data_IF_865154977836
#
_entry.id   IF_865154977836
#
_cell.length_a   1.000
_cell.length_b   1.000
_cell.length_c   1.000
_cell.angle_alpha   90.00
_cell.angle_beta   90.00
_cell.angle_gamma   90.00
#
_symmetry.space_group_name_H-M   'P 1'
#
loop_
_entity.id
_entity.type
_entity.pdbx_description
1 polymer ?
#
# COMPACT_ATOMS: atom_id res chain seq x y z
N UNK A 1 -17.25 7.28 -4.26
CA UNK A 1 -16.18 7.31 -3.49
C UNK A 1 -16.08 8.45 -2.78
N UNK A 2 -16.00 8.60 -1.33
CA UNK A 2 -15.78 9.75 -0.69
C UNK A 2 -14.97 10.77 -0.58
N UNK A 3 -14.89 12.17 -0.66
CA UNK A 3 -14.47 12.96 -0.98
C UNK A 3 -12.91 13.07 0.09
N UNK A 4 -11.89 12.86 -0.47
CA UNK A 4 -10.86 12.89 -0.32
C UNK A 4 -10.05 14.26 0.43
N UNK A 5 -10.47 15.62 0.38
CA UNK A 5 -11.02 16.67 1.14
C UNK A 5 -11.22 16.72 2.27
N UNK A 6 -11.97 15.67 2.66
CA UNK A 6 -12.81 15.81 4.39
C UNK A 6 -12.17 14.33 5.32
N UNK A 7 -10.98 14.07 5.15
CA UNK A 7 -10.03 13.33 5.92
C UNK A 7 -10.06 14.25 7.10
N UNK A 8 -9.63 13.32 8.42
CA UNK A 8 -9.71 13.55 9.34
C UNK A 8 -8.23 14.30 9.90
N UNK A 9 -8.20 14.16 11.32
CA UNK A 9 -6.50 14.95 11.58
C UNK A 9 -5.42 13.89 10.68
N UNK A 10 -5.97 12.75 11.14
CA UNK A 10 -5.54 11.68 10.78
C UNK A 10 -4.75 11.40 9.78
N UNK A 11 -6.11 11.78 8.69
CA UNK A 11 -6.00 11.68 6.92
C UNK A 11 -6.96 10.30 7.18
N UNK A 12 -7.76 9.75 7.64
CA UNK A 12 -9.08 8.69 7.74
C UNK A 12 -10.16 9.87 6.84
N UNK A 13 -11.06 8.87 6.04
CA UNK A 13 -12.05 9.26 5.02
C UNK A 13 -13.26 8.53 5.86
N UNK A 14 -12.96 7.51 5.65
CA UNK A 14 -13.91 6.61 5.76
C UNK A 14 -13.64 4.84 6.28
N UNK A 15 -14.95 4.25 7.21
CA UNK A 15 -14.44 3.12 7.47
C UNK A 15 -15.65 1.70 6.78
N UNK A 16 -15.10 0.81 6.71
CA UNK A 16 -15.90 -0.28 5.53
C UNK A 16 -15.82 0.01 4.06
N UNK A 17 -16.53 -0.68 3.88
CA UNK A 17 -16.32 -1.13 2.19
C UNK A 17 -15.80 -2.39 1.97
N UNK A 18 -15.69 -3.20 0.64
CA UNK A 18 -14.97 -4.10 0.13
C UNK A 18 -13.41 -3.87 -0.39
N UNK A 19 -13.06 -4.74 -0.05
CA UNK A 19 -11.39 -4.97 -0.45
C UNK A 19 -11.50 -5.39 -2.35
N UNK A 20 -12.71 -5.49 -2.89
CA UNK A 20 -12.83 -6.13 -4.01
C UNK A 20 -12.13 -4.93 -5.60
N UNK A 21 -11.62 -5.40 -6.35
CA UNK A 21 -10.78 -5.08 -7.15
C UNK A 21 -11.10 -3.19 -7.79
N UNK A 22 -12.43 -3.38 -7.99
CA UNK A 22 -13.35 -2.32 -8.38
C UNK A 22 -13.14 -1.40 -7.71
N UNK A 23 -13.38 -1.37 -6.41
CA UNK A 23 -13.47 -0.36 -5.46
C UNK A 23 -11.91 0.42 -4.98
N UNK A 24 -10.68 -1.01 -4.84
CA UNK A 24 -9.75 -0.38 -4.83
C UNK A 24 -9.03 0.72 -6.08
N UNK A 25 -9.37 0.07 -7.25
CA UNK A 25 -9.20 1.20 -8.56
C UNK A 25 -9.55 2.18 -8.49
N UNK A 26 -11.13 2.14 -8.00
CA UNK A 26 -11.79 3.72 -7.66
C UNK A 26 -11.00 4.63 -6.20
N UNK A 27 -10.55 3.48 -5.57
CA UNK A 27 -10.11 4.46 -4.43
C UNK A 27 -8.30 5.01 -4.66
N UNK A 28 -8.00 4.38 -5.82
CA UNK A 28 -6.59 4.66 -5.60
C UNK A 28 -6.66 6.06 -6.71
N UNK A 29 -7.74 5.76 -7.49
CA UNK A 29 -7.90 7.07 -8.72
C UNK A 29 -8.39 8.37 -7.99
N UNK A 30 -9.13 7.85 -6.92
CA UNK A 30 -9.44 9.16 -6.19
C UNK A 30 -8.12 9.55 -4.76
N UNK A 31 -7.09 9.29 -5.21
CA UNK A 31 -5.93 9.60 -4.45
C UNK A 31 -6.37 8.92 -2.80
N UNK A 32 -7.19 8.04 -2.76
CA UNK A 32 -7.46 7.04 -1.48
C UNK A 32 -6.53 6.07 -1.29
N UNK A 33 -5.99 5.29 -0.33
CA UNK A 33 -6.17 4.11 -0.19
C UNK A 33 -6.20 3.55 1.53
N UNK A 34 -6.50 1.70 1.11
CA UNK A 34 -6.61 1.20 2.21
C UNK A 34 -5.79 0.88 3.55
N UNK A 35 -5.86 0.70 4.37
CA UNK A 35 -5.25 0.07 5.51
C UNK A 35 -6.02 -0.61 6.84
N UNK A 36 -6.10 -1.70 7.52
CA UNK A 36 -6.91 -2.31 8.52
C UNK A 36 -7.09 -1.59 9.46
N UNK A 37 -8.18 -1.23 10.04
CA UNK A 37 -8.67 -0.46 11.36
C UNK A 37 -8.02 -1.60 12.70
N UNK A 38 -7.73 -1.71 13.88
CA UNK A 38 -7.18 -2.48 14.97
C UNK A 38 -8.75 -2.48 15.83
N UNK A 39 -9.28 -1.15 15.91
CA UNK A 39 -10.32 -1.61 16.60
C UNK A 39 -11.78 0.03 16.25
N UNK A 40 -12.42 -0.22 15.56
CA UNK A 40 -13.36 -1.42 14.89
C UNK A 40 -12.47 -2.35 13.93
N UNK A 41 -12.73 -3.69 13.92
CA UNK A 41 -11.82 -4.48 13.21
C UNK A 41 -12.40 -4.41 11.47
N UNK A 42 -11.98 -3.30 10.67
CA UNK A 42 -12.37 -2.66 9.53
C UNK A 42 -11.40 -2.09 8.05
N UNK A 43 -11.69 -2.39 7.09
CA UNK A 43 -11.17 -1.43 6.26
C UNK A 43 -11.16 0.01 6.46
N UNK A 44 -10.08 0.49 6.49
CA UNK A 44 -10.30 2.56 6.69
C UNK A 44 -9.42 2.82 5.48
N UNK A 45 -9.98 3.45 4.87
CA UNK A 45 -9.44 4.17 3.88
C UNK A 45 -8.93 5.94 3.92
N UNK A 46 -7.75 6.32 3.41
CA UNK A 46 -6.13 7.38 3.69
C UNK A 46 -6.74 8.09 3.10
N UNK A 47 -6.24 9.78 2.94
CA UNK A 47 -5.79 10.64 2.06
C UNK A 47 -5.12 11.28 2.94
N UNK A 48 -4.12 11.57 3.58
CA UNK A 48 -3.18 12.55 4.49
C UNK A 48 -2.91 14.04 3.66
N UNK A 49 -3.47 14.46 4.55
CA UNK A 49 -2.14 15.69 3.75
C UNK A 49 -1.58 16.70 5.45
N UNK A 50 0.06 17.01 5.23
CA UNK A 50 0.39 16.41 3.87
C UNK A 50 0.14 15.09 3.15
N UNK A 51 0.20 14.30 1.81
CA UNK A 51 0.34 13.62 1.69
C UNK A 51 2.38 13.16 1.28
N UNK A 52 2.93 12.12 1.86
CA UNK A 52 4.56 11.68 1.37
C UNK A 52 4.32 11.15 0.37
N UNK A 53 5.10 11.74 -0.69
CA UNK A 53 5.90 11.74 -2.27
C UNK A 53 7.41 11.55 -2.06
N UNK A 54 7.83 10.50 -3.45
CA UNK A 54 8.90 10.81 -3.91
C UNK A 54 8.75 11.32 -4.99
N UNK A 55 9.41 12.45 -5.19
CA UNK A 55 9.89 12.29 -6.86
C UNK A 55 10.90 11.60 -7.67
N UNK A 56 10.50 11.36 -8.91
CA UNK A 56 11.44 10.16 -9.28
C UNK A 56 12.76 10.63 -9.86
N UNK A 57 12.73 12.31 -10.05
CA UNK A 57 13.83 12.92 -10.95
C UNK A 57 14.90 13.23 -9.35
N UNK A 58 14.02 13.53 -8.30
CA UNK A 58 14.49 13.64 -6.78
C UNK A 58 15.23 12.57 -5.86
N UNK A 59 15.41 11.55 -6.24
CA UNK A 59 15.81 10.47 -5.07
C UNK A 59 16.81 10.56 -4.97
N UNK A 60 17.92 10.59 -3.86
CA UNK A 60 18.92 10.81 -3.25
C UNK A 60 19.80 9.01 -3.14
N UNK A 61 20.55 8.94 -4.13
CA UNK A 61 21.06 7.59 -3.94
C UNK A 61 22.51 7.88 -3.21
N UNK A 62 22.20 7.52 -1.89
CA UNK A 62 23.81 7.47 -1.34
C UNK A 62 25.15 6.37 -1.91
N UNK A 63 26.40 6.94 -2.14
CA UNK A 63 27.48 5.82 -2.57
C UNK A 63 27.46 4.43 -1.79
N UNK A 64 27.40 4.48 -0.78
CA UNK A 64 26.68 2.71 -0.16
C UNK A 64 25.93 2.11 -0.60
N UNK A 65 24.46 2.70 -0.89
CA UNK A 65 23.75 2.45 -1.23
C UNK A 65 23.72 1.70 -2.95
N UNK A 66 24.16 2.75 -3.63
CA UNK A 66 24.47 1.68 -4.91
C UNK A 66 25.80 0.92 -4.94
N UNK A 67 26.75 1.24 -4.15
CA UNK A 67 27.49 0.13 -3.83
C UNK A 67 26.93 -1.47 -3.64
N UNK A 68 25.76 -1.04 -2.42
CA UNK A 68 25.23 -2.68 -2.60
C UNK A 68 24.38 -3.17 -3.39
N UNK A 69 23.92 -2.35 -4.20
CA UNK A 69 22.95 -2.63 -5.11
C UNK A 69 23.43 -3.57 -6.65
N UNK A 70 24.57 -3.15 -6.54
CA UNK A 70 25.60 -4.07 -7.65
C UNK A 70 25.53 -5.93 -7.18
N UNK A 71 25.43 -5.60 -6.17
CA UNK A 71 25.39 -7.21 -5.31
C UNK A 71 23.90 -8.18 -5.40
N UNK A 72 22.79 -7.48 -5.83
CA UNK A 72 21.70 -8.13 -6.05
C UNK A 72 21.31 -8.07 -7.40
N UNK A 73 20.06 -9.11 -7.69
CA UNK A 73 19.30 -8.92 -9.15
C UNK A 73 18.21 -8.62 -8.80
N UNK A 74 18.03 -7.51 -9.33
CA UNK A 74 16.48 -7.02 -9.22
C UNK A 74 15.44 -7.46 -10.45
N UNK A 75 14.37 -8.18 -10.46
CA UNK A 75 13.37 -8.61 -10.95
C UNK A 75 11.95 -7.63 -10.75
N UNK A 76 11.40 -7.88 -11.64
CA UNK A 76 9.70 -7.55 -11.36
C UNK A 76 9.01 -8.21 -11.87
N UNK A 77 7.63 -8.56 -11.42
CA UNK A 77 6.40 -9.07 -11.18
C UNK A 77 6.88 -10.58 -10.92
N UNK A 78 8.01 -11.59 -10.65
CA UNK A 78 8.45 -12.28 -11.14
C UNK A 78 8.03 -13.37 -9.60
N UNK A 79 7.47 -13.02 -8.56
CA UNK A 79 7.52 -13.15 -7.24
C UNK A 79 5.93 -12.24 -6.42
N UNK A 80 5.16 -11.87 -7.11
CA UNK A 80 4.51 -10.74 -6.61
C UNK A 80 4.11 -11.60 -4.75
N UNK A 81 3.38 -12.87 -4.57
CA UNK A 81 2.82 -13.69 -3.72
C UNK A 81 3.80 -14.03 -2.98
N UNK A 82 5.40 -14.13 -3.14
CA UNK A 82 6.24 -14.51 -1.83
C UNK A 82 7.00 -12.88 -1.32
N UNK A 83 6.57 -11.64 -2.09
CA UNK A 83 6.80 -10.21 -1.63
C UNK A 83 5.87 -10.01 -0.70
N UNK A 84 4.33 -10.00 -1.11
CA UNK A 84 3.79 -9.44 -0.31
C UNK A 84 3.28 -10.54 1.03
N UNK A 85 3.97 -11.96 1.32
CA UNK A 85 3.55 -12.43 2.15
C UNK A 85 4.49 -12.19 3.05
N UNK A 86 6.20 -11.75 2.61
CA UNK A 86 6.92 -11.02 3.32
C UNK A 86 6.70 -9.74 3.98
N UNK A 87 5.98 -9.06 3.12
CA UNK A 87 5.39 -7.94 3.53
C UNK A 87 4.86 -7.84 4.76
N UNK A 88 3.66 -8.98 4.98
CA UNK A 88 2.93 -8.92 5.90
C UNK A 88 3.59 -10.10 6.93
N UNK A 89 4.64 -10.32 7.22
CA UNK A 89 4.96 -10.99 8.20
C UNK A 89 4.66 -9.91 9.80
N UNK A 90 3.93 -10.93 10.47
CA UNK A 90 3.13 -10.51 11.79
C UNK A 90 4.35 -9.86 12.74
N UNK A 91 5.48 -10.39 12.76
CA UNK A 91 6.38 -9.98 13.76
C UNK A 91 7.31 -9.05 13.27
N UNK A 92 7.00 -8.38 12.13
CA UNK A 92 7.24 -7.05 11.45
C UNK A 92 6.75 -6.00 12.59
N UNK A 93 7.59 -5.35 13.09
CA UNK A 93 7.47 -4.21 13.72
C UNK A 93 6.66 -3.21 12.83
N UNK A 94 5.15 -2.47 13.69
CA UNK A 94 4.65 -1.79 12.87
C UNK A 94 4.07 -1.94 11.15
N UNK A 95 4.00 -3.25 11.34
CA UNK A 95 3.40 -4.40 10.23
C UNK A 95 1.51 -3.84 10.20
N UNK A 96 1.25 -3.82 8.87
CA UNK A 96 -0.09 -3.56 8.93
C UNK A 96 -1.04 -4.43 7.85
N UNK A 97 -0.26 -4.66 7.07
CA UNK A 97 -0.99 -5.77 6.31
C UNK A 97 -1.47 -7.05 6.64
N UNK A 98 -2.25 -7.01 6.71
CA UNK A 98 -3.47 -8.96 7.01
C UNK A 98 -3.28 -9.31 5.86
N UNK A 99 -4.25 -10.65 6.55
CA UNK A 99 -4.80 -11.37 5.62
C UNK A 99 -5.58 -11.21 4.08
N UNK A 100 -6.83 -10.09 4.65
CA UNK A 100 -7.52 -9.84 3.50
C UNK A 100 -6.67 -8.65 2.90
N UNK A 101 -5.94 -7.65 3.37
CA UNK A 101 -5.60 -7.02 2.23
C UNK A 101 -3.96 -7.70 1.26
N UNK A 102 -3.25 -8.80 2.08
CA UNK A 102 -2.77 -9.51 1.19
C UNK A 102 -3.39 -10.30 -0.01
N UNK A 103 -4.49 -10.57 0.03
CA UNK A 103 -5.52 -11.67 -0.45
C UNK A 103 -5.83 -10.54 -1.60
N UNK A 104 -6.29 -9.34 -1.60
CA UNK A 104 -6.60 -8.32 -2.02
C UNK A 104 -5.79 -7.53 -3.29
N UNK A 105 -4.53 -7.87 -2.74
CA UNK A 105 -3.42 -7.36 -3.67
C UNK A 105 -3.12 -8.10 -4.58
N UNK A 106 -2.87 -9.67 -4.16
CA UNK A 106 -2.68 -10.80 -4.76
C UNK A 106 -3.80 -10.87 -5.70
N UNK A 107 -5.25 -10.42 -6.03
CA UNK A 107 -6.24 -10.58 -7.20
C UNK A 107 -5.98 -9.45 -7.90
N UNK A 108 -5.64 -8.10 -7.38
CA UNK A 108 -4.94 -7.37 -8.00
C UNK A 108 -4.11 -7.35 -8.64
N UNK A 109 -3.07 -8.05 -8.81
CA UNK A 109 -1.87 -8.48 -9.09
C UNK A 109 -2.27 -9.31 -10.78
N UNK A 110 -3.51 -10.64 -10.12
CA UNK A 110 -3.59 -11.56 -11.23
C UNK A 110 -4.15 -10.65 -11.99
N UNK A 111 -5.20 -9.24 -11.77
CA UNK A 111 -5.81 -8.53 -12.89
C UNK A 111 -4.76 -7.53 -13.50
N UNK A 112 -3.91 -7.44 -13.47
CA UNK A 112 -2.34 -6.57 -13.52
C UNK A 112 -2.83 -5.19 -13.16
N UNK A 113 -3.05 -4.68 -12.50
CA UNK A 113 -2.92 -3.76 -11.52
C UNK A 113 -2.37 -3.67 -10.51
N UNK A 114 -1.49 -4.61 -9.75
CA UNK A 114 -0.52 -4.42 -8.57
C UNK A 114 0.66 -5.41 -9.16
#
# INVERSE_FOLDING_TARGET
>A
MPDPARADDAGLVAIGADLEPGTLLAAYRSGLFPMPLRRPRAVGWWSPDPRGIIPLDGLRISRSLARSCRRYLVRVDTAFDEVIEACADPRRPHGWIDGAIADAYRRMHALGWA
#
